data_IF_100286620694
#
_entry.id   IF_100286620694
#
_cell.length_a   1.000
_cell.length_b   1.000
_cell.length_c   1.000
_cell.angle_alpha   90.00
_cell.angle_beta   90.00
_cell.angle_gamma   90.00
#
_symmetry.space_group_name_H-M   'P 1'
#
loop_
_entity.id
_entity.type
_entity.pdbx_description
1 polymer ?
#
# COMPACT_ATOMS: atom_id res chain seq x y z
N UNK A 1 -14.78 -10.83 -5.72
CA UNK A 1 -13.56 -10.26 -5.19
C UNK A 1 -12.20 -10.14 -5.58
N UNK A 2 -11.55 -9.45 -6.00
CA UNK A 2 -9.91 -9.45 -6.99
C UNK A 2 -9.83 -10.28 -5.97
N UNK A 3 -8.51 -10.28 -5.93
CA UNK A 3 -7.53 -11.24 -4.84
C UNK A 3 -5.96 -10.46 -5.13
N UNK A 4 -5.11 -9.59 -4.66
CA UNK A 4 -3.47 -9.49 -4.53
C UNK A 4 -2.97 -10.18 -3.78
N UNK A 5 -1.70 -10.56 -4.08
CA UNK A 5 -0.64 -10.75 -3.30
C UNK A 5 0.07 -9.61 -2.57
N UNK A 6 0.14 -9.44 -1.20
CA UNK A 6 0.96 -8.98 -0.32
C UNK A 6 2.46 -8.87 -0.82
N UNK A 7 3.32 -8.06 -0.99
CA UNK A 7 4.30 -7.33 -1.03
C UNK A 7 5.18 -7.91 -0.38
N UNK A 8 4.72 -8.16 0.84
CA UNK A 8 5.15 -7.59 2.60
C UNK A 8 5.37 -9.21 3.03
N UNK A 9 4.70 -10.14 2.87
CA UNK A 9 4.66 -11.24 3.50
C UNK A 9 3.38 -12.66 2.56
N UNK A 10 3.66 -12.05 1.28
CA UNK A 10 3.30 -13.12 0.07
C UNK A 10 1.84 -13.65 0.40
N UNK A 11 1.31 -13.25 1.32
CA UNK A 11 -0.10 -13.39 1.32
C UNK A 11 -1.33 -13.40 0.52
N UNK A 12 -2.07 -14.00 0.55
CA UNK A 12 -3.40 -13.30 -0.03
C UNK A 12 -4.40 -12.82 0.16
N UNK A 13 -4.33 -11.46 -0.35
CA UNK A 13 -5.36 -10.31 0.16
C UNK A 13 -6.43 -9.83 -0.65
N UNK A 14 -7.27 -9.88 0.20
CA UNK A 14 -9.08 -9.87 -0.63
C UNK A 14 -9.38 -8.11 -0.60
N UNK A 15 -9.41 -7.29 -2.39
CA UNK A 15 -9.71 -6.16 -2.76
C UNK A 15 -11.02 -5.68 -2.84
N UNK A 16 -11.67 -5.31 -2.61
CA UNK A 16 -13.34 -4.80 -3.12
C UNK A 16 -13.26 -4.48 -4.54
N UNK A 17 -14.70 -4.53 -4.57
CA UNK A 17 -14.11 -4.23 -6.52
C UNK A 17 -14.71 -2.51 -6.51
N UNK A 18 -15.23 -1.89 -5.65
CA UNK A 18 -15.51 -1.09 -5.40
C UNK A 18 -14.04 0.06 -5.03
N UNK A 19 -12.48 -0.61 -5.15
CA UNK A 19 -11.27 0.01 -4.96
C UNK A 19 -10.79 0.35 -6.19
N UNK A 20 -10.54 1.45 -6.67
CA UNK A 20 -10.12 1.74 -7.72
C UNK A 20 -8.12 1.84 -7.47
N UNK A 21 -7.14 2.07 -8.70
CA UNK A 21 -6.03 2.19 -8.29
C UNK A 21 -5.93 3.39 -7.79
N UNK A 22 -4.73 3.22 -6.83
CA UNK A 22 -4.46 4.52 -5.76
C UNK A 22 -5.17 4.57 -4.75
N UNK A 23 -5.79 3.70 -4.71
CA UNK A 23 -6.14 3.92 -3.21
C UNK A 23 -5.44 2.61 -2.17
N UNK A 24 -5.58 2.73 -0.97
CA UNK A 24 -4.60 2.34 0.22
C UNK A 24 -5.79 1.29 0.65
N UNK A 25 -5.24 0.16 1.20
CA UNK A 25 -5.83 -0.97 1.53
C UNK A 25 -4.71 -2.02 2.62
N UNK A 26 -5.38 -2.23 3.65
CA UNK A 26 -4.82 -3.02 4.79
C UNK A 26 -5.10 -4.50 4.82
N UNK A 27 -3.56 -5.23 4.68
CA UNK A 27 -3.05 -6.11 4.79
C UNK A 27 -4.08 -7.27 6.12
N UNK A 28 -4.94 -8.30 5.84
CA UNK A 28 -4.73 -8.57 7.51
C UNK A 28 -4.01 -9.73 8.22
N UNK A 29 -2.87 -9.76 7.38
CA UNK A 29 -1.94 -11.26 7.69
C UNK A 29 -0.68 -9.95 8.47
N UNK A 30 -0.68 -9.29 7.70
CA UNK A 30 0.41 -8.40 8.01
C UNK A 30 0.38 -7.20 8.96
N UNK A 31 -0.77 -6.71 8.60
CA UNK A 31 -1.00 -5.10 8.70
C UNK A 31 -0.48 -4.21 8.26
N UNK A 32 0.26 -4.69 6.70
CA UNK A 32 0.80 -3.83 6.04
C UNK A 32 -0.26 -2.88 5.12
N UNK A 33 0.26 -1.39 5.58
CA UNK A 33 -0.83 -0.49 4.38
C UNK A 33 -0.08 -0.73 3.09
N UNK A 34 -1.02 -1.23 2.20
CA UNK A 34 -0.96 -1.59 0.83
C UNK A 34 -1.38 -0.78 -0.04
N UNK A 35 -0.67 -0.33 -1.20
CA UNK A 35 -1.38 1.13 -2.09
C UNK A 35 -2.10 -0.10 -3.69
N UNK A 36 -3.02 0.11 -4.19
CA UNK A 36 -3.40 -0.58 -5.64
C UNK A 36 -3.11 -0.01 -6.02
N UNK A 37 -1.98 -0.58 -7.25
CA UNK A 37 -1.08 0.09 -8.25
C UNK A 37 -1.86 -0.74 -9.53
N UNK A 38 -2.62 -2.02 -9.77
CA UNK A 38 -2.75 -2.86 -10.43
C UNK A 38 -4.60 -3.00 -10.42
N UNK A 39 -5.36 -3.46 -11.22
CA UNK A 39 -6.79 -3.78 -11.40
C UNK A 39 -6.83 -5.05 -11.77
N UNK A 40 -6.04 -5.42 -13.11
CA UNK A 40 -6.50 -6.90 -13.77
C UNK A 40 -4.96 -6.73 -14.67
N UNK A 41 -4.33 -8.02 -13.81
CA UNK A 41 -4.32 -8.26 -12.51
C UNK A 41 -4.70 -7.06 -11.01
N UNK A 42 -4.95 -7.77 -10.02
CA UNK A 42 -4.27 -6.92 -9.21
C UNK A 42 -3.55 -6.79 -8.53
N UNK A 43 -2.45 -5.50 -8.60
CA UNK A 43 -1.25 -5.63 -8.57
C UNK A 43 -1.01 -4.63 -6.82
N UNK A 44 -0.34 -4.92 -5.71
CA UNK A 44 -0.21 -4.66 -4.22
C UNK A 44 1.10 -3.75 -4.31
N UNK A 45 1.35 -2.16 -3.71
CA UNK A 45 2.49 -1.68 -3.71
C UNK A 45 2.28 -1.63 -2.23
N UNK A 46 3.92 -1.60 -1.33
CA UNK A 46 3.66 -0.81 -0.11
C UNK A 46 4.05 0.42 0.01
N UNK A 47 2.84 1.05 0.94
CA UNK A 47 2.90 2.32 1.46
C UNK A 47 4.11 3.22 1.73
N UNK A 48 4.94 3.25 1.64
CA UNK A 48 6.03 3.91 2.36
C UNK A 48 5.45 5.07 3.12
N UNK A 49 5.21 5.03 4.66
CA UNK A 49 5.11 6.01 5.39
C UNK A 49 6.23 7.10 5.72
N UNK A 50 7.52 6.94 4.90
CA UNK A 50 8.45 7.77 4.94
C UNK A 50 8.15 9.24 4.18
N UNK A 51 7.48 9.91 3.76
CA UNK A 51 7.53 11.41 3.07
C UNK A 51 7.13 11.98 3.75
N UNK A 52 7.37 12.33 5.23
CA UNK A 52 7.06 13.05 6.34
C UNK A 52 8.46 13.37 6.84
N UNK A 53 9.61 12.94 6.87
CA UNK A 53 10.55 12.76 7.40
C UNK A 53 11.68 13.74 6.52
N UNK A 54 11.86 14.78 5.61
CA UNK A 54 12.78 15.78 5.01
C UNK A 54 12.49 16.70 5.85
N UNK A 55 11.55 17.33 6.49
CA UNK A 55 11.13 18.32 6.94
C UNK A 55 12.08 18.82 8.17
N UNK A 56 13.13 18.28 8.72
CA UNK A 56 13.60 18.82 9.66
C UNK A 56 14.88 18.92 9.58
N UNK A 57 15.59 19.99 9.76
CA UNK A 57 17.23 21.01 9.62
C UNK A 57 17.30 21.70 8.35
N UNK A 58 16.66 22.72 8.36
CA UNK A 58 17.33 23.74 7.31
C UNK A 58 16.70 25.40 7.64
N UNK A 59 17.01 25.83 9.07
CA UNK A 59 16.77 27.55 9.01
C UNK A 59 17.76 27.40 10.10
N UNK A 60 19.38 27.63 10.01
CA UNK A 60 20.20 28.15 10.41
C UNK A 60 20.97 28.72 11.31
N UNK A 61 22.37 28.39 11.40
CA UNK A 61 23.17 28.68 12.83
C UNK A 61 23.71 30.50 12.87
#
# INVERSE_FOLDING_TARGET
MPTGTCPECDADVHVDLDTDKGETVSCEECSASLEVVGLDPVELDIVDEEDLDDDEEDEEM
#
